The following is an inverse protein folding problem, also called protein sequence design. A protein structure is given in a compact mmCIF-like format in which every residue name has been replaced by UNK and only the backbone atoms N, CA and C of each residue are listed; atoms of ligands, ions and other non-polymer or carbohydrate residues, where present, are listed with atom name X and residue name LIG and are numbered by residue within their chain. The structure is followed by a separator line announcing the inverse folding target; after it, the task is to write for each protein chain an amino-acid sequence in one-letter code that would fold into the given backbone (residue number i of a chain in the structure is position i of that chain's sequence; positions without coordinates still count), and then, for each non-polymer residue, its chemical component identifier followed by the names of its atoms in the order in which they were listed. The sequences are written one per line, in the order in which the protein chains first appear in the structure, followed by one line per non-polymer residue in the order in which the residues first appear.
data_IF_649134639386
#
_entry.id   IF_649134639386
#
_cell.length_a   1.000
_cell.length_b   1.000
_cell.length_c   1.000
_cell.angle_alpha   90.00
_cell.angle_beta   90.00
_cell.angle_gamma   90.00
#
_symmetry.space_group_name_H-M   'P 1'
#
loop_
_entity.id
_entity.type
_entity.pdbx_description
1 polymer ?
#
# COMPACT_ATOMS: atom_id res chain seq x y z
N UNK A 1 2.17 16.49 -11.67
CA UNK A 1 1.44 16.50 -13.66
C UNK A 1 2.65 15.36 -13.94
N UNK A 2 3.49 15.34 -13.73
CA UNK A 2 4.58 13.82 -14.00
C UNK A 2 3.95 12.39 -13.51
N UNK A 3 4.25 12.21 -12.69
CA UNK A 3 3.57 11.02 -12.20
C UNK A 3 2.23 10.52 -12.48
N UNK A 4 1.41 11.67 -12.66
CA UNK A 4 -0.25 11.42 -13.17
C UNK A 4 -0.21 10.90 -14.71
N UNK A 5 0.89 11.60 -15.14
CA UNK A 5 0.37 11.47 -16.69
C UNK A 5 1.25 10.17 -16.73
N UNK A 6 2.27 9.76 -15.91
CA UNK A 6 3.18 8.16 -15.98
C UNK A 6 2.48 7.04 -15.77
N UNK A 7 1.63 7.18 -15.11
CA UNK A 7 0.70 6.47 -14.68
C UNK A 7 -0.33 6.30 -15.51
N UNK A 8 -1.04 7.03 -15.73
CA UNK A 8 -1.82 7.51 -16.71
C UNK A 8 -1.54 6.50 -18.42
N UNK A 9 -0.37 6.89 -18.79
CA UNK A 9 0.04 5.81 -19.61
C UNK A 9 0.57 4.65 -19.27
N UNK A 10 1.23 4.09 -18.32
CA UNK A 10 1.32 2.85 -17.88
C UNK A 10 -0.05 1.51 -18.32
N UNK A 11 -1.16 2.52 -17.21
CA UNK A 11 -2.74 2.07 -16.91
C UNK A 11 -3.19 1.89 -18.60
N UNK A 12 -3.04 2.73 -19.72
CA UNK A 12 -3.56 2.78 -21.09
C UNK A 12 -2.72 1.43 -21.47
N UNK A 13 -1.53 1.54 -21.44
CA UNK A 13 -0.36 1.00 -22.15
C UNK A 13 -1.05 -0.94 -21.82
N UNK A 14 -1.03 -0.53 -20.66
CA UNK A 14 -1.15 -2.14 -19.97
C UNK A 14 0.34 -2.42 -19.47
N UNK A 15 1.33 -1.67 -19.14
CA UNK A 15 2.60 -1.59 -18.41
C UNK A 15 2.62 -2.31 -17.16
N UNK A 16 2.74 -3.75 -16.70
CA UNK A 16 2.98 -4.26 -15.59
C UNK A 16 3.44 -3.13 -14.01
N UNK A 17 2.51 -2.69 -13.44
CA UNK A 17 2.78 -1.55 -12.61
C UNK A 17 2.56 -2.25 -11.30
N UNK A 18 3.66 -2.11 -10.52
CA UNK A 18 3.78 -1.85 -8.63
C UNK A 18 3.67 -0.23 -8.40
N UNK A 19 2.79 -0.15 -7.72
CA UNK A 19 2.91 1.25 -7.18
C UNK A 19 2.75 0.97 -5.22
N UNK A 20 3.98 2.10 -5.09
CA UNK A 20 3.78 1.91 -3.80
C UNK A 20 3.84 3.48 -2.73
N UNK A 21 2.77 3.61 -2.10
CA UNK A 21 2.51 4.60 -1.35
C UNK A 21 2.23 5.60 -2.01
N UNK A 22 2.74 6.51 -2.75
CA UNK A 22 2.20 7.67 -3.15
C UNK A 22 2.15 7.03 -4.47
N UNK A 23 2.21 5.96 -4.77
CA UNK A 23 2.57 5.67 -6.26
C UNK A 23 1.04 5.12 -6.72
N UNK A 24 0.26 4.08 -5.13
CA UNK A 24 -1.06 3.58 -5.04
C UNK A 24 -1.87 4.92 -5.11
N UNK A 25 -1.67 6.16 -4.34
CA UNK A 25 -2.46 7.15 -4.15
C UNK A 25 -2.55 7.79 -5.83
N UNK A 26 -1.66 7.92 -6.66
CA UNK A 26 -2.06 8.20 -8.03
C UNK A 26 -2.39 7.42 -9.07
N UNK A 27 -2.14 5.87 -9.24
CA UNK A 27 -3.32 5.15 -9.77
C UNK A 27 -4.56 4.96 -9.34
N UNK A 28 -4.98 5.00 -8.10
CA UNK A 28 -5.92 5.56 -7.66
C UNK A 28 -6.86 6.61 -8.22
N UNK A 29 -6.12 7.94 -7.97
CA UNK A 29 -6.64 9.10 -8.60
C UNK A 29 -7.15 9.19 -9.96
N UNK A 30 -6.09 8.12 -10.90
CA UNK A 30 -5.72 8.17 -12.05
C UNK A 30 -7.13 7.28 -12.70
N UNK A 31 -7.09 6.48 -11.86
CA UNK A 31 -8.80 5.51 -11.83
C UNK A 31 -9.75 5.82 -11.03
N UNK A 32 -10.56 7.13 -10.90
CA UNK A 32 -11.63 8.25 -10.95
C UNK A 32 -11.85 8.24 -8.53
N UNK A 33 -10.99 7.50 -7.96
CA UNK A 33 -11.40 7.05 -6.44
C UNK A 33 -11.67 8.29 -5.72
N UNK A 34 -12.03 8.37 -4.71
CA UNK A 34 -12.07 8.84 -3.38
C UNK A 34 -11.10 9.33 -2.68
N UNK A 35 -11.19 10.48 -2.21
CA UNK A 35 -9.70 10.42 -1.18
C UNK A 35 -9.68 10.88 0.27
N UNK A 36 -9.39 10.36 0.86
CA UNK A 36 -8.70 11.04 2.55
C UNK A 36 -7.69 11.81 2.56
N UNK A 37 -7.88 13.24 2.22
CA UNK A 37 -7.26 14.14 2.47
C UNK A 37 -6.41 14.46 3.65
N UNK A 38 -6.57 13.64 5.01
CA UNK A 38 -6.11 13.76 6.04
C UNK A 38 -6.62 12.46 7.14
N UNK A 39 -5.64 11.35 7.65
CA UNK A 39 -6.34 10.41 8.20
C UNK A 39 -6.79 10.61 9.83
N UNK A 40 -5.76 11.89 10.51
CA UNK A 40 -6.10 11.97 11.74
C UNK A 40 -7.45 12.88 11.86
N UNK A 41 -8.21 13.22 11.13
CA UNK A 41 -9.36 14.47 10.88
C UNK A 41 -10.33 13.45 10.21
N UNK A 42 -9.71 12.35 9.41
CA UNK A 42 -11.21 11.22 9.06
C UNK A 42 -11.30 10.62 10.33
N UNK A 43 -10.37 10.32 11.42
CA UNK A 43 -10.61 9.48 12.61
C UNK A 43 -11.54 10.34 13.63
N UNK A 44 -11.26 11.57 13.62
CA UNK A 44 -11.87 12.75 14.35
C UNK A 44 -13.41 13.10 13.65
N UNK A 45 -13.76 13.22 12.34
CA UNK A 45 -15.32 12.86 11.79
C UNK A 45 -16.31 11.90 12.53
N UNK A 46 -15.07 10.53 12.71
CA UNK A 46 -16.14 9.50 13.22
C UNK A 46 -15.77 9.48 14.38
N UNK A 47 -15.92 10.44 15.23
CA UNK A 47 -15.68 10.36 16.75
C UNK A 47 -14.64 9.61 17.84
N UNK A 48 -13.71 9.31 16.36
CA UNK A 48 -12.33 8.54 17.10
C UNK A 48 -11.05 9.34 17.02
N UNK A 49 -10.26 8.62 17.65
CA UNK A 49 -8.53 8.95 18.59
C UNK A 49 -7.60 8.70 17.52
N UNK A 50 -6.74 9.41 16.40
CA UNK A 50 -5.68 9.03 15.96
C UNK A 50 -4.92 8.39 16.69
N UNK A 51 -3.95 7.20 16.82
CA UNK A 51 -2.98 6.98 17.34
C UNK A 51 -1.70 6.57 17.02
N UNK A 52 -1.59 7.53 15.27
CA UNK A 52 -0.06 7.26 14.86
C UNK A 52 0.18 5.93 13.93
N UNK A 53 -1.02 5.55 13.53
CA UNK A 53 -0.71 3.86 13.08
C UNK A 53 -0.19 3.93 12.16
N UNK A 54 -0.04 4.70 10.81
CA UNK A 54 0.03 5.42 9.76
C UNK A 54 1.52 5.82 9.15
N UNK A 55 1.70 6.98 10.50
CA UNK A 55 2.84 7.78 10.33
C UNK A 55 3.20 8.24 11.81
N UNK A 56 4.63 7.91 11.96
CA UNK A 56 4.62 8.57 13.31
C UNK A 56 4.28 10.20 13.21
N UNK A 57 4.55 10.98 14.36
CA UNK A 57 4.33 12.73 14.79
C UNK A 57 5.63 13.03 14.09
N UNK A 58 5.20 14.60 13.03
CA UNK A 58 6.85 14.83 12.85
C UNK A 58 7.47 15.07 13.90
N UNK A 59 7.67 15.38 14.86
CA UNK A 59 8.35 15.51 16.00
C UNK A 59 8.99 14.17 17.01
N UNK A 60 8.19 13.57 16.13
CA UNK A 60 9.06 11.99 16.73
C UNK A 60 10.73 12.00 16.67
N UNK A 61 11.22 11.40 17.93
CA UNK A 61 12.65 11.54 17.35
C UNK A 61 13.42 10.86 16.66
N UNK A 62 13.12 10.06 16.39
CA UNK A 62 13.31 9.23 15.49
C UNK A 62 12.29 9.21 14.18
N UNK A 63 13.00 9.39 13.14
CA UNK A 63 11.77 9.47 11.75
C UNK A 63 11.98 8.19 11.25
N UNK A 64 11.35 7.44 11.97
CA UNK A 64 11.13 6.18 11.60
C UNK A 64 10.00 5.56 10.74
N UNK A 65 9.79 4.89 10.06
CA UNK A 65 7.91 4.59 9.84
C UNK A 65 7.67 3.73 11.19
N UNK A 66 6.12 3.86 10.93
CA UNK A 66 4.68 3.53 11.97
C UNK A 66 4.81 2.13 11.65
N UNK A 67 4.62 1.25 11.96
CA UNK A 67 4.38 -0.09 12.01
C UNK A 67 2.71 -0.78 12.58
N UNK A 68 1.94 -1.37 11.44
CA UNK A 68 0.41 -1.75 11.41
C UNK A 68 0.54 -3.16 10.82
N UNK A 69 -0.61 -3.81 11.30
CA UNK A 69 -1.16 -4.72 10.38
C UNK A 69 -1.95 -4.52 9.70
N UNK A 70 -1.94 -5.54 8.28
CA UNK A 70 -2.92 -5.09 7.19
C UNK A 70 -3.63 -6.89 7.22
N UNK A 71 -5.26 -6.55 6.83
CA UNK A 71 -5.64 -7.56 6.33
C UNK A 71 -6.11 -7.49 4.99
N UNK A 72 -5.88 -9.12 4.74
CA UNK A 72 -5.90 -9.17 3.19
C UNK A 72 -7.32 -9.72 2.59
N UNK A 73 -7.83 -9.32 1.74
CA UNK A 73 -9.23 -9.84 1.19
C UNK A 73 -8.96 -11.47 0.34
N UNK A 74 -9.00 -12.15 0.85
CA UNK A 74 -8.33 -13.39 -0.09
C UNK A 74 -8.80 -13.92 -1.31
N UNK A 75 -10.41 -13.57 -1.24
CA UNK A 75 -11.25 -13.74 -2.24
C UNK A 75 -11.42 -12.82 -3.27
N UNK A 76 -11.13 -11.36 -2.65
CA UNK A 76 -11.22 -10.27 -3.70
C UNK A 76 -9.37 -10.54 -4.73
N UNK A 77 -8.16 -10.65 -4.00
CA UNK A 77 -7.43 -10.69 -4.54
C UNK A 77 -6.88 -11.20 -5.54
N UNK A 78 -6.40 -10.77 -6.64
CA UNK A 78 -5.75 -11.44 -7.64
C UNK A 78 -4.32 -12.00 -7.47
N UNK A 79 -3.34 -10.62 -7.04
CA UNK A 79 -2.16 -10.98 -6.60
C UNK A 79 -1.80 -10.72 -5.27
N UNK A 80 -1.90 -9.81 -4.70
CA UNK A 80 -1.43 -9.79 -2.84
C UNK A 80 -1.50 -11.08 -2.38
N UNK A 81 -2.63 -11.83 -2.36
CA UNK A 81 -2.71 -12.93 -1.70
C UNK A 81 -1.80 -13.84 -1.87
N UNK A 82 -1.44 -13.93 -3.61
CA UNK A 82 -0.04 -14.78 -3.94
C UNK A 82 0.95 -14.34 -3.42
N UNK A 83 1.58 -13.05 -3.37
CA UNK A 83 2.87 -12.96 -2.84
C UNK A 83 3.09 -13.13 -1.13
N UNK A 84 1.53 -12.70 -0.30
CA UNK A 84 1.98 -12.78 0.88
C UNK A 84 1.92 -14.15 1.78
N UNK A 85 0.62 -14.62 0.85
CA UNK A 85 0.63 -16.55 1.54
C UNK A 85 -0.50 -16.79 2.30
N UNK A 86 -0.58 -15.55 3.11
CA UNK A 86 -1.61 -15.32 4.41
C UNK A 86 -2.97 -14.36 4.11
N UNK A 87 -4.02 -13.69 5.30
CA UNK A 87 -4.98 -13.01 5.38
C UNK A 87 -4.56 -11.88 5.97
N UNK A 88 -3.12 -12.33 6.35
CA UNK A 88 -2.93 -11.25 7.33
C UNK A 88 -1.07 -11.03 7.06
N UNK A 89 -0.70 -9.89 7.06
CA UNK A 89 0.56 -9.40 6.84
C UNK A 89 1.17 -8.14 7.84
N UNK A 90 1.97 -8.50 8.71
CA UNK A 90 2.22 -7.91 10.08
C UNK A 90 3.35 -7.38 10.03
N UNK A 91 3.14 -5.88 10.92
CA UNK A 91 4.53 -4.79 10.93
C UNK A 91 5.29 -4.60 9.60
N UNK A 92 4.30 -4.02 8.61
CA UNK A 92 4.16 -3.09 7.58
C UNK A 92 5.04 -1.49 7.87
N UNK A 93 6.25 -1.03 7.01
CA UNK A 93 6.57 -0.11 7.32
C UNK A 93 5.61 0.66 6.74
N UNK A 94 4.89 2.11 7.34
CA UNK A 94 4.07 2.82 7.07
C UNK A 94 4.17 4.31 6.94
N UNK A 95 4.11 4.95 5.70
CA UNK A 95 4.68 6.60 6.11
C UNK A 95 3.39 7.60 5.33
N UNK A 96 2.38 7.91 5.60
CA UNK A 96 1.02 8.16 5.31
C UNK A 96 0.25 8.69 5.96
N UNK A 97 -0.30 10.33 5.18
CA UNK A 97 -1.83 10.53 6.66
C UNK A 97 -2.55 11.14 5.57
N UNK A 98 -2.41 10.48 3.91
CA UNK A 98 -3.75 10.17 3.15
C UNK A 98 -4.04 9.03 2.52
N UNK A 99 -4.78 8.29 2.44
CA UNK A 99 -5.07 7.31 1.50
C UNK A 99 -6.10 7.28 0.96
N UNK A 100 -6.43 6.35 0.32
CA UNK A 100 -7.36 6.08 -0.81
C UNK A 100 -9.12 5.98 -0.09
N UNK A 101 -10.16 6.84 -0.41
CA UNK A 101 -11.31 6.80 0.34
C UNK A 101 -12.62 5.62 -0.16
N UNK A 102 -12.15 5.88 -1.62
CA UNK A 102 -13.29 4.63 -1.51
C UNK A 102 -13.14 4.53 -3.40
N UNK A 103 -13.99 3.43 -3.77
CA UNK A 103 -13.34 2.63 -5.32
C UNK A 103 -14.37 2.77 -6.29
N UNK A 104 -15.91 2.78 -5.54
CA UNK A 104 -17.18 2.49 -6.13
C UNK A 104 -16.92 3.52 -7.75
N UNK A 105 -17.61 2.96 -8.41
CA UNK A 105 -17.74 3.39 -10.14
C UNK A 105 -16.39 3.24 -10.53
N UNK A 106 -15.21 2.66 -10.38
CA UNK A 106 -14.00 2.37 -10.62
C UNK A 106 -13.54 1.11 -11.07
N UNK A 107 -12.64 0.63 -11.65
CA UNK A 107 -12.02 -0.61 -12.27
C UNK A 107 -11.13 -1.05 -10.94
N UNK A 108 -10.42 -0.35 -9.72
CA UNK A 108 -9.93 -0.60 -8.65
C UNK A 108 -10.76 -1.52 -7.65
N UNK A 109 -10.49 -2.68 -7.31
CA UNK A 109 -10.56 -3.88 -6.11
C UNK A 109 -10.03 -3.43 -4.89
N UNK A 110 -10.50 -2.88 -4.12
CA UNK A 110 -9.67 -3.05 -2.57
C UNK A 110 -9.19 -5.00 -1.84
N UNK A 111 -8.33 -4.58 -1.74
CA UNK A 111 -7.86 -5.98 -1.65
C UNK A 111 -6.98 -6.11 -0.10
N UNK A 112 -6.65 -5.20 0.51
CA UNK A 112 -5.67 -5.13 1.69
C UNK A 112 -6.85 -3.98 2.56
N UNK A 113 -7.02 -3.95 3.63
CA UNK A 113 -7.60 -2.34 4.90
C UNK A 113 -6.95 -2.83 6.12
N UNK A 114 -6.25 -1.93 7.37
CA UNK A 114 -5.75 -2.02 7.89
C UNK A 114 -7.40 -1.03 8.84
N UNK A 115 -7.48 -1.80 10.30
CA UNK A 115 -8.21 -1.33 10.96
C UNK A 115 -8.36 -0.91 12.46
N UNK A 116 -7.92 0.02 12.98
CA UNK A 116 -7.62 0.34 14.31
C UNK A 116 -8.76 1.35 14.85
N UNK A 117 -9.08 1.14 15.96
CA UNK A 117 -10.17 1.94 16.75
C UNK A 117 -11.71 1.77 15.63
N UNK A 118 -11.51 0.91 15.16
CA UNK A 118 -13.19 0.91 14.31
C UNK A 118 -12.96 1.52 13.56
N UNK A 119 -12.18 2.41 13.02
CA UNK A 119 -12.03 2.81 11.70
C UNK A 119 -10.68 1.77 10.34
N UNK A 120 -11.62 1.99 9.09
CA UNK A 120 -10.99 0.72 8.12
C UNK A 120 -10.49 1.98 7.54
N UNK A 121 -9.18 1.53 7.21
CA UNK A 121 -8.23 2.55 6.05
C UNK A 121 -7.76 1.62 4.74
N UNK A 122 -8.21 1.79 3.52
CA UNK A 122 -7.29 1.21 2.35
C UNK A 122 -5.94 1.57 2.19
N UNK A 123 -5.03 -0.29 2.05
CA UNK A 123 -3.98 -0.58 1.93
C UNK A 123 -3.71 -1.18 1.29
N UNK A 124 -4.07 -1.50 0.39
CA UNK A 124 -4.17 -1.81 -1.12
C UNK A 124 -5.56 -2.15 -2.14
N UNK A 125 -4.90 -2.06 -3.04
CA UNK A 125 -5.61 -1.97 -4.43
C UNK A 125 -5.42 -2.70 -5.81
N UNK A 126 -5.79 -3.26 -6.42
CA UNK A 126 -5.40 -4.10 -7.74
C UNK A 126 -6.68 -3.65 -8.61
N UNK A 127 -6.03 -3.06 -9.82
CA UNK A 127 -6.49 -2.91 -11.35
C UNK A 127 -6.51 -4.62 -12.27
N UNK A 128 -7.66 -5.23 -11.67
CA UNK A 128 -7.74 -6.44 -12.14
C UNK A 128 -8.03 -6.75 -13.38
N UNK A 129 -8.24 -5.61 -14.37
CA UNK A 129 -8.59 -5.62 -15.50
C UNK A 129 -6.88 -4.88 -16.66
N UNK A 130 -6.02 -5.37 -15.93
CA UNK A 130 -4.95 -5.11 -16.39
C UNK A 130 -3.65 -6.53 -16.58
N UNK A 131 -3.11 -6.75 -17.35
CA UNK A 131 -1.63 -7.66 -16.73
C UNK A 131 -1.21 -8.02 -15.74
N UNK A 132 -0.69 -7.12 -14.95
CA UNK A 132 -0.31 -6.85 -13.44
C UNK A 132 -0.17 -5.42 -13.25
N UNK A 133 -1.21 -5.09 -11.97
CA UNK A 133 -1.33 -3.94 -11.85
C UNK A 133 -1.50 -3.39 -10.37
N UNK A 134 -0.80 -3.44 -8.94
CA UNK A 134 -1.45 -3.71 -7.73
C UNK A 134 -0.42 -2.14 -7.10
N UNK A 135 -1.36 -1.95 -6.54
CA UNK A 135 -0.86 -0.60 -5.20
C UNK A 135 -1.00 -0.56 -3.86
N UNK A 136 0.10 -0.70 -3.16
CA UNK A 136 0.05 -0.58 -1.65
C UNK A 136 0.66 0.78 -1.02
N UNK A 137 -0.15 0.75 0.18
CA UNK A 137 0.13 2.09 1.16
C UNK A 137 1.31 2.07 1.44
N UNK A 138 1.60 0.74 2.41
CA UNK A 138 2.76 0.87 3.17
C UNK A 138 3.99 0.24 2.06
N UNK A 139 4.86 0.26 2.49
CA UNK A 139 6.97 0.60 2.04
C UNK A 139 7.40 -0.68 2.35
N UNK A 140 7.17 -1.96 1.45
CA UNK A 140 7.82 -3.41 1.69
C UNK A 140 9.42 -2.80 1.01
N UNK A 141 9.64 -1.75 0.53
CA UNK A 141 11.09 -1.80 0.27
C UNK A 141 11.67 -1.02 1.31
N UNK A 142 11.06 -1.08 2.39
CA UNK A 142 11.98 -0.13 3.55
C UNK A 142 12.70 -1.75 4.25
N UNK A 143 11.74 -2.66 4.37
CA UNK A 143 12.13 -3.83 5.21
C UNK A 143 13.37 -4.23 4.69
N UNK A 144 12.83 -4.62 2.63
CA UNK A 144 13.96 -5.08 2.11
C UNK A 144 15.35 -4.58 2.29
N UNK A 145 15.73 -2.55 2.56
CA UNK A 145 16.42 -2.19 2.68
C UNK A 145 17.46 -2.19 4.13
N UNK A 146 16.87 -3.14 4.84
CA UNK A 146 17.09 -3.58 5.93
C UNK A 146 18.08 -4.88 6.01
N UNK A 147 17.82 -5.70 5.06
CA UNK A 147 18.24 -6.92 4.93
C UNK A 147 19.44 -6.65 3.47
N UNK A 148 19.10 -6.72 2.47
CA UNK A 148 19.66 -6.28 1.39
C UNK A 148 20.94 -5.03 1.06
N UNK A 149 20.67 -3.93 1.86
CA UNK A 149 21.81 -2.79 1.41
C UNK A 149 21.85 -2.15 2.90
N UNK A 150 21.15 -1.92 3.59
CA UNK A 150 22.71 -1.70 5.32
C UNK A 150 22.47 -2.74 6.08
N UNK A 151 22.33 -4.12 5.74
CA UNK A 151 23.13 -5.06 6.43
C UNK A 151 22.61 -5.23 8.29
N UNK A 152 21.06 -4.79 8.03
CA UNK A 152 20.76 -4.82 9.84
C UNK A 152 19.16 -5.34 9.80
N UNK A 153 19.67 -6.41 9.22
CA UNK A 153 18.43 -7.47 9.20
C UNK A 153 17.25 -7.70 10.18
N UNK A 154 17.98 -7.08 12.08
CA UNK A 154 16.85 -6.80 12.99
C UNK A 154 16.48 -5.67 12.99
N UNK A 155 16.18 -4.76 11.82
CA UNK A 155 15.32 -3.84 12.00
C UNK A 155 14.43 -3.95 10.58
N UNK A 156 14.30 -5.25 10.02
CA UNK A 156 13.06 -5.44 9.34
C UNK A 156 11.84 -6.29 10.12
N UNK A 157 10.82 -5.19 10.16
CA UNK A 157 9.98 -6.11 11.25
C UNK A 157 8.72 -6.67 10.72
N UNK A 158 8.73 -6.34 9.30
CA UNK A 158 7.48 -7.10 8.16
C UNK A 158 8.59 -8.17 7.47
N UNK A 159 8.08 -9.24 7.44
CA UNK A 159 8.76 -10.80 6.67
C UNK A 159 9.64 -10.39 5.47
N UNK A 160 10.68 -10.72 5.64
CA UNK A 160 11.54 -9.84 4.41
C UNK A 160 10.94 -10.35 3.08
N UNK A 161 11.33 -11.71 3.23
CA UNK A 161 11.00 -12.64 1.84
C UNK A 161 9.81 -12.13 1.15
N UNK A 162 8.78 -12.05 2.58
CA UNK A 162 6.97 -11.86 1.99
C UNK A 162 7.60 -10.29 0.95
N UNK A 163 8.23 -9.35 2.13
CA UNK A 163 8.43 -7.99 1.24
C UNK A 163 8.93 -8.06 -0.15
N UNK A 164 9.96 -9.13 -0.51
CA UNK A 164 10.60 -9.59 -2.08
C UNK A 164 10.20 -9.69 -2.87
N UNK A 165 8.40 -10.50 -2.47
CA UNK A 165 7.65 -11.26 -3.37
C UNK A 165 7.40 -10.20 -3.97
N UNK A 166 6.75 -8.96 -3.70
CA UNK A 166 6.79 -8.03 -4.40
C UNK A 166 7.03 -7.87 -5.43
N UNK A 167 8.36 -7.58 -5.46
CA UNK A 167 9.51 -7.07 -6.58
C UNK A 167 9.46 -7.59 -7.36
N UNK A 168 9.98 -9.41 -6.91
CA UNK A 168 9.99 -10.58 -7.63
C UNK A 168 8.79 -10.55 -9.04
N UNK A 169 7.38 -10.71 -8.43
CA UNK A 169 5.45 -10.77 -9.47
C UNK A 169 6.15 -9.76 -9.97
N UNK A 170 6.42 -8.58 -9.80
CA UNK A 170 6.93 -7.15 -10.73
C UNK A 170 7.77 -7.58 -11.73
N UNK A 171 9.21 -8.33 -11.65
CA UNK A 171 9.85 -8.92 -12.70
C UNK A 171 9.41 -10.07 -13.26
N UNK A 172 8.96 -10.63 -12.45
CA UNK A 172 7.82 -12.11 -13.51
C UNK A 172 6.72 -11.62 -14.54
N UNK A 173 6.27 -10.83 -14.05
CA UNK A 173 4.90 -10.09 -15.71
C UNK A 173 5.86 -8.74 -16.26
N UNK A 174 6.71 -8.73 -16.55
CA UNK A 174 7.37 -7.49 -16.75
C UNK A 174 8.35 -8.11 -17.97
N UNK A 175 8.49 -9.89 -17.22
CA UNK A 175 9.38 -10.56 -18.45
C UNK A 175 8.26 -11.38 -19.43
N UNK A 176 7.09 -11.00 -19.54
CA UNK A 176 5.86 -11.90 -20.17
C UNK A 176 5.67 -10.81 -21.75
#
# INVERSE_FOLDING_TARGET
ISDYMLMAYCLEKDVPTFAVCRGEQVMSIVSGCTFIQDIPNYYKEQGKTYNDTHRMPADAPDRTYARHDVTINKDASKWLYKIVGSTELKNVSSWHHQAVGGVEGTNLTVVSTATYDGVEVIEAVERQDKTFCLGVQFHPENDCKFVLYTKTPEKALCDYETCLNFFEMLVEYAGK
#
